data_IF_322307023287
#
_entry.id   IF_322307023287
#
_cell.length_a   1.000
_cell.length_b   1.000
_cell.length_c   1.000
_cell.angle_alpha   90.00
_cell.angle_beta   90.00
_cell.angle_gamma   90.00
#
_symmetry.space_group_name_H-M   'P 1'
#
loop_
_entity.id
_entity.type
_entity.pdbx_description
1 polymer ?
#
# COMPACT_ATOMS: atom_id res chain seq x y z
N UNK A 1 -67.92 18.30 9.77
CA UNK A 1 -66.76 16.81 10.63
C UNK A 1 -65.52 15.78 9.44
N UNK A 2 -65.15 16.79 8.35
CA UNK A 2 -64.27 16.61 7.60
C UNK A 2 -62.22 17.12 7.62
N UNK A 3 -62.47 18.58 8.50
CA UNK A 3 -61.33 19.06 8.51
C UNK A 3 -60.51 18.19 9.34
N UNK A 4 -60.77 18.02 10.74
CA UNK A 4 -60.07 17.50 11.67
C UNK A 4 -59.17 15.86 10.96
N UNK A 5 -60.02 14.98 9.93
CA UNK A 5 -59.07 14.51 9.33
C UNK A 5 -58.51 14.95 8.60
N UNK A 6 -58.52 15.48 7.74
CA UNK A 6 -57.31 16.31 6.60
C UNK A 6 -56.19 17.05 7.50
N UNK A 7 -56.12 17.09 8.89
CA UNK A 7 -55.51 17.69 9.45
C UNK A 7 -54.50 16.53 10.01
N UNK A 8 -55.27 15.55 10.60
CA UNK A 8 -54.24 14.28 10.96
C UNK A 8 -53.49 13.81 10.08
N UNK A 9 -53.89 13.57 8.27
CA UNK A 9 -53.22 13.35 7.96
C UNK A 9 -52.15 14.01 7.13
N UNK A 10 -52.18 15.31 6.97
CA UNK A 10 -50.89 16.10 7.01
C UNK A 10 -49.84 15.82 8.20
N UNK A 11 -50.38 16.18 9.28
CA UNK A 11 -48.99 15.70 10.50
C UNK A 11 -48.56 14.45 10.15
N UNK A 12 -49.61 13.34 9.80
CA UNK A 12 -48.52 11.95 9.91
C UNK A 12 -47.65 12.26 8.44
N UNK A 13 -48.09 13.06 7.61
CA UNK A 13 -47.09 13.02 6.42
C UNK A 13 -46.15 13.79 6.60
N UNK A 14 -45.79 15.01 7.69
CA UNK A 14 -44.74 15.54 7.92
C UNK A 14 -43.96 14.40 8.90
N UNK A 15 -44.23 13.89 9.46
CA UNK A 15 -44.03 12.92 10.43
C UNK A 15 -43.50 11.53 9.54
N UNK A 16 -43.70 10.90 8.85
CA UNK A 16 -42.47 10.39 7.58
C UNK A 16 -41.87 10.82 6.70
N UNK A 17 -41.94 12.39 6.40
CA UNK A 17 -41.26 13.19 5.88
C UNK A 17 -39.73 13.21 6.69
N UNK A 18 -40.07 13.70 8.09
CA UNK A 18 -39.00 13.59 8.48
C UNK A 18 -38.38 12.42 9.14
N UNK A 19 -39.08 11.46 9.53
CA UNK A 19 -38.32 10.05 9.65
C UNK A 19 -37.66 9.32 8.46
N UNK A 20 -38.01 10.05 7.03
CA UNK A 20 -37.58 9.41 6.19
C UNK A 20 -36.25 10.51 6.04
N UNK A 21 -36.03 11.44 6.05
CA UNK A 21 -35.01 12.24 5.83
C UNK A 21 -33.59 12.08 6.82
N UNK A 22 -34.72 12.02 8.76
CA UNK A 22 -33.46 11.36 9.15
C UNK A 22 -32.88 10.18 9.22
N UNK A 23 -33.87 8.71 8.72
CA UNK A 23 -32.97 7.62 8.23
C UNK A 23 -32.21 7.86 7.07
N UNK A 24 -32.08 8.84 6.07
CA UNK A 24 -31.23 8.92 4.77
C UNK A 24 -30.10 9.14 5.54
N UNK A 25 -30.25 10.36 6.35
CA UNK A 25 -28.77 11.64 6.74
C UNK A 25 -28.10 10.42 7.86
N UNK A 26 -28.98 9.63 7.93
CA UNK A 26 -28.19 8.39 9.01
C UNK A 26 -27.31 7.74 8.27
N UNK A 27 -28.28 6.82 7.56
CA UNK A 27 -27.46 6.33 6.53
C UNK A 27 -26.29 6.76 5.51
N UNK A 28 -26.57 7.81 5.45
CA UNK A 28 -25.59 8.72 4.25
C UNK A 28 -23.71 8.98 5.57
N UNK A 29 -24.46 9.21 6.89
CA UNK A 29 -23.50 9.28 7.38
C UNK A 29 -22.66 7.88 8.00
N UNK A 30 -23.24 7.11 8.19
CA UNK A 30 -22.57 5.42 8.07
C UNK A 30 -21.84 5.34 6.62
N UNK A 31 -21.90 5.33 5.84
CA UNK A 31 -21.84 5.17 4.20
C UNK A 31 -20.40 5.90 4.07
N UNK A 32 -20.87 7.16 4.14
CA UNK A 32 -19.28 8.00 4.49
C UNK A 32 -18.52 7.27 5.65
N UNK A 33 -18.89 7.11 6.74
CA UNK A 33 -17.77 6.43 7.81
C UNK A 33 -17.28 5.33 7.77
N UNK A 34 -17.78 4.33 6.95
CA UNK A 34 -17.32 3.00 6.21
C UNK A 34 -16.49 3.64 5.16
N UNK A 35 -16.48 4.33 4.43
CA UNK A 35 -15.81 4.88 3.34
C UNK A 35 -14.32 5.33 3.66
N UNK A 36 -14.61 5.73 5.17
CA UNK A 36 -13.75 6.82 5.65
C UNK A 36 -12.17 5.61 6.46
N UNK A 37 -12.46 4.40 6.75
CA UNK A 37 -12.05 3.65 7.47
C UNK A 37 -10.86 2.58 6.17
N UNK A 38 -10.02 3.52 5.64
CA UNK A 38 -8.89 2.61 4.58
C UNK A 38 -8.47 1.75 5.52
N UNK A 39 -7.92 0.74 5.32
CA UNK A 39 -6.97 -0.33 5.84
C UNK A 39 -5.59 0.95 6.10
N UNK A 40 -5.13 1.22 7.22
CA UNK A 40 -3.15 1.12 7.07
C UNK A 40 -2.41 -0.01 6.07
N UNK A 41 -3.60 -1.03 5.54
CA UNK A 41 -2.53 -2.02 4.80
C UNK A 41 -2.89 -1.66 3.29
N UNK A 42 -4.06 -0.92 3.00
CA UNK A 42 -4.45 -0.02 1.67
C UNK A 42 -3.50 1.04 1.73
N UNK A 43 -3.25 1.72 2.57
CA UNK A 43 -2.69 2.92 2.76
C UNK A 43 -1.02 3.08 2.39
N UNK A 44 -0.45 1.56 2.83
CA UNK A 44 0.60 1.05 2.77
C UNK A 44 0.74 0.61 1.26
N UNK A 45 0.06 0.16 0.34
CA UNK A 45 -0.19 -0.88 -0.95
C UNK A 45 -0.16 0.65 -1.76
N UNK A 46 -0.76 1.63 -1.13
CA UNK A 46 -1.19 2.87 -2.54
C UNK A 46 0.53 3.34 -2.64
N UNK A 47 1.33 3.89 -0.97
CA UNK A 47 2.45 4.35 -1.15
C UNK A 47 3.45 3.38 -2.28
N UNK A 48 3.12 2.13 -1.80
CA UNK A 48 4.01 1.37 -2.52
C UNK A 48 3.86 1.25 -3.70
N UNK A 49 2.68 1.23 -4.60
CA UNK A 49 2.19 1.37 -5.68
C UNK A 49 2.77 2.71 -6.44
N UNK A 50 2.87 3.47 -5.73
CA UNK A 50 3.42 4.90 -5.92
C UNK A 50 5.09 5.04 -6.09
N UNK A 51 5.70 4.48 -4.86
CA UNK A 51 7.03 4.79 -4.77
C UNK A 51 7.80 3.81 -5.76
N UNK A 52 7.18 2.09 -5.78
CA UNK A 52 8.07 1.35 -6.83
C UNK A 52 7.44 1.77 -7.95
N UNK A 53 8.57 1.18 -9.26
CA UNK A 53 8.05 0.96 -10.26
C UNK A 53 7.34 0.17 -10.63
N UNK A 54 6.51 -0.10 -11.64
CA UNK A 54 5.29 -0.54 -12.50
C UNK A 54 5.74 -2.44 -12.01
N UNK A 55 6.91 -2.54 -12.86
CA UNK A 55 7.32 -4.10 -12.88
C UNK A 55 7.83 -4.36 -11.34
N UNK A 56 8.72 -3.39 -10.64
CA UNK A 56 9.04 -3.74 -9.03
C UNK A 56 8.08 -4.39 -8.66
N UNK A 57 7.06 -3.50 -8.42
CA UNK A 57 5.55 -3.72 -7.74
C UNK A 57 5.20 -5.08 -8.11
N UNK A 58 4.66 -5.34 -9.22
CA UNK A 58 4.45 -6.83 -9.47
C UNK A 58 5.43 -7.86 -8.97
N UNK A 59 6.81 -7.71 -9.09
CA UNK A 59 7.42 -8.91 -8.42
C UNK A 59 7.56 -8.55 -7.25
N UNK A 60 7.37 -7.58 -6.09
CA UNK A 60 6.78 -7.87 -5.39
C UNK A 60 5.01 -8.90 -4.73
N UNK A 61 4.35 -8.51 -5.39
CA UNK A 61 3.03 -8.88 -5.66
C UNK A 61 3.24 -10.53 -5.92
N UNK A 62 4.00 -10.68 -6.92
CA UNK A 62 4.36 -12.14 -7.02
C UNK A 62 5.43 -12.38 -5.56
N UNK A 63 6.00 -12.45 -4.98
CA UNK A 63 6.60 -13.04 -4.27
C UNK A 63 5.84 -13.17 -2.59
N UNK A 64 4.82 -12.11 -3.10
CA UNK A 64 4.07 -12.47 -1.41
C UNK A 64 2.80 -13.48 -1.64
N UNK A 65 2.50 -13.82 -2.78
CA UNK A 65 2.24 -14.89 -3.57
C UNK A 65 2.76 -16.43 -3.55
N UNK A 66 3.98 -16.89 -4.10
CA UNK A 66 5.04 -17.51 -3.98
C UNK A 66 5.97 -17.54 -2.87
N UNK A 67 6.60 -16.64 -2.14
CA UNK A 67 7.22 -16.44 -1.18
C UNK A 67 7.51 -15.65 -0.13
N UNK A 68 6.62 -15.90 1.08
CA UNK A 68 5.64 -14.97 1.77
C UNK A 68 6.73 -14.48 3.18
N UNK A 69 7.87 -15.36 3.21
CA UNK A 69 9.02 -14.99 4.11
C UNK A 69 9.57 -14.23 3.46
N UNK A 70 10.24 -14.21 2.42
CA UNK A 70 11.27 -13.56 1.95
C UNK A 70 10.21 -11.89 1.10
N UNK A 71 8.82 -11.99 0.78
CA UNK A 71 7.96 -10.77 1.08
C UNK A 71 7.92 -10.09 1.93
N UNK A 72 7.87 -10.69 3.25
CA UNK A 72 7.96 -10.22 4.35
C UNK A 72 9.50 -9.62 4.93
N UNK A 73 10.59 -10.15 4.57
CA UNK A 73 11.78 -9.34 4.75
C UNK A 73 11.66 -8.37 4.02
N UNK A 74 11.51 -8.40 2.76
CA UNK A 74 11.64 -7.28 2.13
C UNK A 74 10.75 -5.88 2.16
N UNK A 75 9.63 -6.22 2.75
CA UNK A 75 8.35 -5.61 3.43
C UNK A 75 8.92 -5.03 4.40
N UNK A 76 9.48 -5.24 5.40
CA UNK A 76 10.44 -4.75 6.32
C UNK A 76 11.42 -3.84 6.69
N UNK A 77 11.90 -4.00 5.13
CA UNK A 77 13.29 -3.31 4.71
C UNK A 77 12.43 -2.19 4.20
N UNK A 78 11.46 -2.04 3.34
CA UNK A 78 11.09 -1.03 2.30
C UNK A 78 9.97 -0.14 3.53
N UNK A 79 9.13 -0.40 4.59
CA UNK A 79 8.04 -0.31 5.25
C UNK A 79 8.46 -0.16 6.62
N UNK A 80 9.72 0.15 7.46
CA UNK A 80 9.51 0.32 8.48
C UNK A 80 8.92 1.00 9.39
N UNK A 81 8.86 1.06 11.13
CA UNK A 81 7.50 1.64 12.06
C UNK A 81 7.36 3.15 11.57
N UNK A 82 8.52 3.90 10.63
CA UNK A 82 8.45 4.90 10.92
C UNK A 82 7.38 5.36 9.41
N UNK A 83 7.45 4.46 8.75
CA UNK A 83 7.02 4.88 7.41
C UNK A 83 5.02 4.34 7.92
N UNK A 84 4.79 3.48 8.63
CA UNK A 84 3.39 3.39 8.93
C UNK A 84 2.96 4.36 9.68
N UNK A 85 3.63 5.12 10.68
CA UNK A 85 3.23 5.72 11.53
C UNK A 85 3.10 6.88 10.49
N UNK A 86 3.50 7.71 9.84
CA UNK A 86 3.67 8.71 9.06
C UNK A 86 3.08 8.84 7.79
N UNK A 87 2.02 7.28 7.61
CA UNK A 87 1.43 6.73 6.02
C UNK A 87 0.84 7.81 5.94
N UNK A 88 -0.34 8.22 6.69
CA UNK A 88 -1.19 9.59 6.21
C UNK A 88 -0.66 10.76 5.45
N UNK A 89 0.82 11.39 6.08
CA UNK A 89 1.44 12.33 5.82
C UNK A 89 2.35 12.04 4.37
N UNK A 90 2.62 11.14 4.23
CA UNK A 90 3.58 10.42 2.73
C UNK A 90 2.20 10.33 1.91
N UNK A 91 1.16 10.28 2.19
CA UNK A 91 0.20 10.00 1.20
C UNK A 91 -0.17 11.33 0.52
N UNK A 92 -0.35 12.57 1.61
CA UNK A 92 -0.64 14.24 1.13
C UNK A 92 0.41 14.62 0.53
N UNK A 93 1.68 14.41 0.82
CA UNK A 93 3.10 14.49 -0.07
C UNK A 93 2.72 14.14 -1.25
N UNK A 94 2.31 12.75 -1.50
CA UNK A 94 2.60 12.77 -2.66
C UNK A 94 1.21 13.06 -4.17
N UNK A 95 0.34 12.93 -2.81
CA UNK A 95 -0.78 14.31 -3.78
C UNK A 95 -0.61 15.21 -4.14
N UNK A 96 0.03 16.28 -3.28
CA UNK A 96 0.54 17.20 -3.42
C UNK A 96 1.29 17.68 -4.51
N UNK A 97 2.65 16.36 -4.96
CA UNK A 97 3.34 16.61 -5.56
C UNK A 97 3.43 15.88 -7.16
N UNK A 98 2.27 14.97 -6.73
CA UNK A 98 1.70 14.10 -8.02
C UNK A 98 2.96 13.14 -8.24
N UNK A 99 3.43 12.54 -7.25
CA UNK A 99 3.70 11.47 -7.15
C UNK A 99 5.07 11.86 -6.72
N UNK A 100 6.05 10.15 -6.79
CA UNK A 100 7.74 10.64 -6.33
C UNK A 100 8.75 10.57 -7.47
N UNK A 101 9.52 11.50 -7.73
CA UNK A 101 10.40 12.05 -8.14
C UNK A 101 11.53 10.76 -9.03
N UNK A 102 11.64 9.87 -7.85
CA UNK A 102 12.51 8.74 -8.52
C UNK A 102 12.25 7.61 -7.68
N UNK A 103 11.54 6.54 -8.71
CA UNK A 103 10.83 4.95 -8.49
C UNK A 103 11.70 4.06 -8.14
N UNK A 104 11.83 2.89 -7.08
CA UNK A 104 12.58 2.45 -6.46
C UNK A 104 11.95 1.24 -7.95
N UNK A 105 13.42 0.70 -8.72
CA UNK A 105 13.68 -0.05 -10.05
C UNK A 105 13.36 -1.89 -9.64
N UNK A 106 13.07 -2.73 -10.15
CA UNK A 106 12.90 -4.34 -9.81
C UNK A 106 14.05 -4.57 -9.15
N UNK A 107 15.06 -4.50 -9.93
CA UNK A 107 16.60 -4.74 -9.86
C UNK A 107 16.94 -4.32 -8.25
N UNK A 108 16.04 -3.51 -7.50
CA UNK A 108 16.21 -3.47 -6.10
C UNK A 108 15.67 -4.20 -5.45
N UNK A 109 14.16 -4.32 -5.98
CA UNK A 109 13.52 -5.86 -5.29
C UNK A 109 14.52 -7.29 -5.55
N UNK A 110 14.67 -7.29 -6.57
CA UNK A 110 15.38 -8.45 -6.94
C UNK A 110 17.05 -8.71 -5.69
N UNK A 111 17.71 -7.53 -5.79
CA UNK A 111 18.49 -7.79 -4.38
C UNK A 111 18.46 -7.51 -3.26
N UNK A 112 17.10 -7.33 -3.00
CA UNK A 112 16.82 -7.36 -1.54
C UNK A 112 16.30 -9.24 -1.63
N UNK A 113 15.56 -9.10 -2.61
CA UNK A 113 15.34 -11.21 -2.88
C UNK A 113 16.64 -12.27 -2.30
N UNK A 114 17.40 -11.64 -3.56
CA UNK A 114 18.80 -12.51 -2.68
C UNK A 114 19.24 -12.21 -1.86
N UNK A 115 19.45 -10.99 -0.89
CA UNK A 115 20.19 -10.61 0.32
C UNK A 115 19.17 -11.97 1.29
N UNK A 116 17.71 -11.50 1.37
CA UNK A 116 16.60 -12.42 2.18
C UNK A 116 17.39 -13.80 1.95
N UNK A 117 17.32 -14.75 0.73
CA UNK A 117 17.61 -15.82 -0.15
C UNK A 117 19.49 -16.41 0.68
N UNK A 118 20.09 -15.47 0.86
CA UNK A 118 21.56 -15.29 1.09
C UNK A 118 22.19 -15.63 0.15
N UNK A 119 22.06 -15.46 -1.18
CA UNK A 119 22.69 -15.27 -2.38
C UNK A 119 23.77 -14.68 -2.52
N UNK A 120 24.96 -15.20 -2.40
CA UNK A 120 25.88 -13.81 -2.76
C UNK A 120 26.35 -13.71 -3.95
N UNK A 121 26.54 -12.74 -4.62
CA UNK A 121 27.11 -12.46 -5.55
C UNK A 121 28.38 -13.02 -6.05
N UNK A 122 28.87 -14.18 -7.11
CA UNK A 122 29.67 -14.46 -7.35
C UNK A 122 30.47 -13.87 -8.57
N UNK A 123 31.40 -13.37 -7.98
CA UNK A 123 32.27 -12.46 -9.22
C UNK A 123 33.09 -13.25 -9.93
N UNK A 124 33.13 -14.13 -11.34
CA UNK A 124 34.31 -14.97 -11.30
C UNK A 124 35.09 -13.96 -11.71
N UNK A 125 36.81 -14.00 -11.55
CA UNK A 125 37.63 -13.47 -12.44
C UNK A 125 38.37 -14.41 -12.91
N UNK A 126 39.02 -14.16 -14.37
CA UNK A 126 39.92 -15.19 -15.31
C UNK A 126 41.32 -14.72 -14.74
N UNK A 127 42.47 -15.17 -14.57
CA UNK A 127 43.78 -15.01 -14.45
C UNK A 127 44.46 -16.39 -15.06
N UNK A 128 44.70 -15.31 -16.29
CA UNK A 128 45.53 -17.37 -16.87
C UNK A 128 44.43 -18.15 -17.22
N UNK A 129 44.74 -19.29 -16.78
CA UNK A 129 43.74 -20.41 -17.30
C UNK A 129 42.78 -20.20 -15.83
N UNK A 130 43.30 -20.16 -14.83
CA UNK A 130 42.54 -20.24 -13.51
C UNK A 130 41.27 -19.14 -13.40
N UNK A 131 40.38 -19.31 -13.19
CA UNK A 131 38.88 -19.19 -12.65
C UNK A 131 39.03 -19.06 -11.31
N UNK A 132 38.75 -17.58 -10.60
CA UNK A 132 38.56 -17.41 -9.05
C UNK A 132 37.64 -16.29 -8.91
N UNK A 133 37.29 -16.05 -7.56
CA UNK A 133 36.40 -15.66 -7.13
C UNK A 133 37.05 -14.11 -6.74
N UNK A 134 36.10 -13.18 -6.96
CA UNK A 134 36.58 -12.08 -7.09
C UNK A 134 37.34 -11.33 -5.61
N UNK A 135 36.66 -12.32 -4.56
CA UNK A 135 36.78 -11.82 -3.00
C UNK A 135 37.68 -12.39 -2.95
N UNK A 136 38.44 -13.72 -3.08
CA UNK A 136 39.72 -15.03 -3.26
C UNK A 136 40.43 -13.67 -3.92
N UNK A 137 40.61 -13.05 -4.82
CA UNK A 137 41.49 -12.56 -5.80
C UNK A 137 42.12 -11.38 -5.11
N UNK A 138 41.26 -10.41 -4.52
CA UNK A 138 41.65 -9.00 -3.91
C UNK A 138 41.94 -9.47 -2.33
N UNK A 139 42.20 -10.52 -1.89
CA UNK A 139 42.84 -10.97 -0.84
C UNK A 139 44.46 -11.62 -0.82
N UNK A 140 44.71 -11.40 -1.78
CA UNK A 140 45.70 -12.08 -2.58
C UNK A 140 47.03 -11.34 -3.23
N UNK A 141 46.65 -9.58 -2.51
CA UNK A 141 47.74 -8.97 -2.43
C UNK A 141 47.56 -8.59 -1.09
#
# INVERSE_FOLDING_TARGET
>A
MNDSQNTDEHELEKIRMKKMQALMEQKRRQENAQKQTVSVQDKVDFVLKVVLEPDAYQHLKHLQQNEPNVYQYIFNELVGQEVVQNIDYLIAIIQRQGGVPRRIPRDVIVYLERKAKGIKSQIRVKRGDEVMDLGSYLKKE
#
